data_IF_546107866781
#
_entry.id   IF_546107866781
#
_cell.length_a   1.000
_cell.length_b   1.000
_cell.length_c   1.000
_cell.angle_alpha   90.00
_cell.angle_beta   90.00
_cell.angle_gamma   90.00
#
_symmetry.space_group_name_H-M   'P 1'
#
loop_
_entity.id
_entity.type
_entity.pdbx_description
1 polymer ?
#
# COMPACT_ATOMS: atom_id res chain seq x y z
N UNK A 1 -12.39 -13.62 -10.10
CA UNK A 1 -11.15 -13.77 -9.43
C UNK A 1 -10.14 -15.15 -9.76
N UNK A 2 -10.85 -16.01 -10.11
CA UNK A 2 -9.69 -17.17 -10.42
C UNK A 2 -8.72 -17.01 -11.00
N UNK A 3 -8.41 -15.85 -11.96
CA UNK A 3 -7.27 -15.60 -12.96
C UNK A 3 -6.12 -15.17 -12.25
N UNK A 4 -6.82 -14.31 -11.26
CA UNK A 4 -5.41 -13.64 -10.27
C UNK A 4 -4.44 -14.70 -9.61
N UNK A 5 -4.66 -15.45 -9.07
CA UNK A 5 -3.51 -16.67 -8.57
C UNK A 5 -2.47 -16.93 -9.59
N UNK A 6 -3.20 -17.61 -10.94
CA UNK A 6 -2.63 -17.38 -11.64
C UNK A 6 -0.77 -17.05 -12.19
N UNK A 7 -1.79 -15.73 -12.75
CA UNK A 7 -0.75 -14.42 -12.75
C UNK A 7 0.31 -14.23 -11.55
N UNK A 8 -0.10 -14.31 -9.97
CA UNK A 8 0.76 -13.95 -9.00
C UNK A 8 1.97 -15.48 -9.11
N UNK A 9 1.26 -16.28 -8.90
CA UNK A 9 2.39 -17.52 -9.48
C UNK A 9 3.44 -17.42 -10.13
N UNK A 10 2.87 -16.91 -11.38
CA UNK A 10 3.88 -16.65 -12.99
C UNK A 10 5.03 -15.62 -12.20
N UNK A 11 4.37 -14.62 -11.75
CA UNK A 11 5.22 -13.41 -11.04
C UNK A 11 6.56 -14.10 -10.25
N UNK A 12 6.32 -14.87 -9.09
CA UNK A 12 6.89 -15.65 -8.03
C UNK A 12 7.83 -16.54 -8.93
N UNK A 13 7.44 -17.83 -9.81
CA UNK A 13 8.23 -18.09 -9.95
C UNK A 13 9.26 -17.46 -11.45
N UNK A 14 8.99 -16.53 -11.77
CA UNK A 14 9.66 -15.61 -12.99
C UNK A 14 10.48 -14.60 -12.24
N UNK A 15 10.05 -14.09 -11.06
CA UNK A 15 11.23 -13.12 -10.65
C UNK A 15 12.06 -13.37 -9.94
N UNK A 16 13.36 -12.09 -10.63
CA UNK A 16 14.46 -12.33 -9.98
C UNK A 16 14.49 -11.29 -8.93
N UNK A 17 14.46 -12.45 -7.46
CA UNK A 17 14.34 -11.67 -6.14
C UNK A 17 15.72 -11.86 -5.30
N UNK A 18 16.10 -10.60 -4.54
CA UNK A 18 17.12 -10.20 -3.79
C UNK A 18 16.70 -10.88 -2.42
N UNK A 19 17.53 -11.31 -1.48
CA UNK A 19 17.69 -11.57 -0.45
C UNK A 19 16.78 -10.57 0.69
N UNK A 20 16.81 -8.81 -0.03
CA UNK A 20 16.39 -8.02 1.01
C UNK A 20 14.67 -8.50 -0.09
N UNK A 21 14.61 -9.31 -0.54
CA UNK A 21 12.70 -9.12 -0.99
C UNK A 21 12.26 -10.32 -0.47
N UNK A 22 13.28 -11.46 -0.27
CA UNK A 22 12.86 -12.52 0.94
C UNK A 22 12.76 -12.58 1.96
N UNK A 23 13.70 -11.33 2.43
CA UNK A 23 13.70 -10.75 3.85
C UNK A 23 13.86 -9.49 4.39
N UNK A 24 12.50 -8.96 4.87
CA UNK A 24 12.26 -7.92 4.89
C UNK A 24 11.97 -8.10 6.15
N UNK A 25 11.37 -6.03 6.80
CA UNK A 25 11.11 -6.05 8.30
C UNK A 25 9.84 -7.01 8.77
N UNK A 26 8.67 -6.98 7.92
CA UNK A 26 7.39 -7.94 8.35
C UNK A 26 7.75 -9.10 7.76
N UNK A 27 8.46 -9.88 7.81
CA UNK A 27 8.73 -11.46 7.92
C UNK A 27 9.90 -12.01 6.60
N UNK A 28 9.46 -13.22 6.53
CA UNK A 28 10.31 -13.67 5.45
C UNK A 28 9.30 -14.80 4.18
N UNK A 29 9.19 -14.08 3.19
CA UNK A 29 8.28 -14.11 1.63
C UNK A 29 8.89 -13.18 0.38
N UNK A 30 8.43 -13.61 -0.47
CA UNK A 30 8.74 -12.39 -1.51
C UNK A 30 7.53 -11.60 -1.67
N UNK A 31 8.23 -10.42 -1.66
CA UNK A 31 7.43 -9.47 -2.25
C UNK A 31 8.05 -8.50 -2.98
N UNK A 32 7.47 -7.49 -4.28
CA UNK A 32 7.97 -6.63 -5.27
C UNK A 32 6.91 -5.47 -5.32
N UNK A 33 7.74 -4.66 -5.07
CA UNK A 33 6.13 -3.22 -5.24
C UNK A 33 6.17 -2.57 -6.16
N UNK A 34 5.32 -2.26 -6.50
CA UNK A 34 4.65 -1.06 -7.83
C UNK A 34 4.31 -0.23 -7.62
N UNK A 35 3.71 0.91 -8.22
CA UNK A 35 3.67 2.66 -8.25
C UNK A 35 4.66 3.45 -7.85
N UNK A 36 4.32 4.59 -6.96
CA UNK A 36 4.71 5.29 -6.56
C UNK A 36 4.95 5.45 -5.00
N UNK A 37 6.33 6.40 -4.96
CA UNK A 37 6.30 6.75 -3.12
C UNK A 37 7.67 7.81 -3.10
N UNK A 38 7.41 8.11 -1.79
CA UNK A 38 8.63 9.29 -1.72
C UNK A 38 9.21 9.02 -0.22
N UNK A 39 10.09 9.31 0.11
CA UNK A 39 11.26 8.61 1.09
C UNK A 39 12.47 7.61 0.83
N UNK A 40 13.10 7.44 2.27
CA UNK A 40 14.52 6.35 1.92
C UNK A 40 15.39 6.99 0.96
N UNK A 41 15.59 8.31 1.54
CA UNK A 41 16.58 8.92 0.68
C UNK A 41 16.53 9.21 -1.00
N UNK A 42 15.53 9.42 -1.35
CA UNK A 42 15.21 9.91 -2.98
C UNK A 42 14.90 11.40 -2.78
N UNK A 43 15.37 12.15 -3.74
CA UNK A 43 15.33 13.27 -3.88
C UNK A 43 13.28 14.46 -4.30
N UNK A 44 12.94 13.38 -5.30
CA UNK A 44 11.58 13.49 -5.23
C UNK A 44 10.61 12.01 -5.53
N UNK A 45 9.20 12.33 -5.70
CA UNK A 45 8.63 11.14 -5.89
C UNK A 45 8.80 10.52 -6.75
N UNK A 46 8.93 9.25 -6.98
CA UNK A 46 9.48 7.97 -8.23
C UNK A 46 8.22 6.74 -8.21
N UNK A 47 8.43 6.21 -9.13
CA UNK A 47 8.06 5.07 -9.23
C UNK A 47 9.02 4.13 -8.72
N UNK A 48 8.83 2.93 -7.61
CA UNK A 48 9.24 1.95 -6.96
C UNK A 48 10.77 1.32 -7.87
N UNK A 49 11.68 0.80 -7.10
CA UNK A 49 12.73 0.79 -8.14
C UNK A 49 12.31 -0.96 -8.68
N UNK A 50 13.07 -1.26 -9.24
CA UNK A 50 12.63 -2.37 -9.93
C UNK A 50 13.69 -3.23 -11.17
N UNK A 51 13.98 -4.22 -10.86
CA UNK A 51 15.47 -4.77 -12.51
C UNK A 51 14.63 -4.49 -13.53
N UNK A 52 15.38 -4.28 -14.44
CA UNK A 52 14.06 -4.49 -16.24
C UNK A 52 13.37 -5.74 -16.09
N UNK A 53 13.97 -6.80 -15.91
CA UNK A 53 13.16 -8.07 -15.78
C UNK A 53 12.08 -7.86 -14.79
N UNK A 54 12.18 -7.41 -13.75
CA UNK A 54 11.03 -7.85 -12.65
C UNK A 54 10.25 -6.61 -13.32
N UNK A 55 10.69 -5.65 -13.75
CA UNK A 55 9.43 -4.75 -14.18
C UNK A 55 8.65 -5.19 -15.12
N UNK A 56 9.29 -5.98 -15.91
CA UNK A 56 8.47 -5.72 -17.17
C UNK A 56 6.99 -6.90 -16.63
N UNK A 57 7.83 -8.22 -15.70
CA UNK A 57 6.96 -8.58 -15.35
C UNK A 57 5.75 -8.01 -14.57
N UNK A 58 5.63 -7.30 -13.76
CA UNK A 58 4.95 -6.52 -13.03
C UNK A 58 4.28 -5.41 -13.73
N UNK A 59 4.93 -5.28 -14.81
CA UNK A 59 4.09 -4.49 -16.06
C UNK A 59 2.93 -5.25 -16.42
N UNK A 60 3.15 -6.57 -16.77
CA UNK A 60 2.63 -7.41 -17.23
C UNK A 60 0.80 -8.02 -16.52
N UNK A 61 1.49 -8.04 -14.68
CA UNK A 61 0.38 -8.43 -14.13
C UNK A 61 -0.17 -6.94 -13.38
N UNK A 62 0.25 -5.69 -13.48
CA UNK A 62 -0.34 -4.60 -13.55
C UNK A 62 -1.66 -4.57 -14.58
N UNK A 63 -1.03 -5.00 -15.96
CA UNK A 63 -1.90 -5.00 -17.41
C UNK A 63 -3.15 -5.84 -17.59
N UNK A 64 -3.32 -7.13 -16.55
CA UNK A 64 -4.23 -8.29 -16.28
C UNK A 64 -5.33 -7.52 -16.12
N UNK A 65 -6.24 -8.23 -16.73
CA UNK A 65 -7.64 -7.61 -16.76
C UNK A 65 -8.22 -8.02 -15.20
N UNK A 66 -7.94 -9.16 -14.81
CA UNK A 66 -8.65 -9.64 -13.50
C UNK A 66 -7.89 -8.62 -11.82
N UNK A 67 -6.35 -8.23 -12.16
CA UNK A 67 -5.34 -7.81 -11.49
C UNK A 67 -6.23 -6.63 -11.04
N UNK A 68 -6.21 -5.26 -12.71
CA UNK A 68 -7.66 -4.04 -12.87
C UNK A 68 -8.79 -4.36 -12.28
N UNK A 69 -9.32 -5.71 -12.28
CA UNK A 69 -10.77 -5.55 -11.21
C UNK A 69 -10.56 -5.74 -9.94
N UNK A 70 -9.85 -6.27 -9.56
CA UNK A 70 -8.99 -6.50 -8.19
C UNK A 70 -8.83 -4.98 -7.41
N UNK A 71 -8.04 -4.07 -8.33
CA UNK A 71 -8.00 -2.76 -7.81
C UNK A 71 -9.36 -1.48 -8.21
N UNK A 72 -10.31 -2.17 -9.00
CA UNK A 72 -11.19 -1.43 -8.90
C UNK A 72 -12.03 -2.11 -8.01
N UNK A 73 -12.15 -3.36 -7.44
CA UNK A 73 -12.83 -3.65 -6.51
C UNK A 73 -12.20 -2.57 -5.06
N UNK A 74 -11.23 -2.65 -4.92
CA UNK A 74 -10.40 -2.14 -4.15
C UNK A 74 -10.45 -0.27 -3.88
N UNK A 75 -10.97 0.12 -4.59
CA UNK A 75 -10.85 1.48 -5.58
C UNK A 75 -12.57 1.46 -4.54
N UNK A 76 -13.69 0.96 -5.48
CA UNK A 76 -14.65 1.29 -5.07
C UNK A 76 -14.98 0.80 -3.40
N UNK A 77 -14.98 -0.13 -2.91
CA UNK A 77 -14.60 -0.30 -1.23
C UNK A 77 -14.28 0.71 -0.31
N UNK A 78 -13.32 1.15 -0.68
CA UNK A 78 -13.05 2.54 -0.01
C UNK A 78 -13.69 3.94 -0.63
N UNK A 79 -13.93 4.02 -1.61
CA UNK A 79 -15.28 5.30 -2.11
C UNK A 79 -16.26 5.28 -1.85
N UNK A 80 -17.09 3.89 -0.87
CA UNK A 80 -18.43 3.08 -0.92
C UNK A 80 -17.81 3.71 0.93
N UNK A 81 -16.99 3.10 1.66
CA UNK A 81 -17.03 3.01 3.03
C UNK A 81 -16.30 4.14 3.10
N UNK A 82 -15.61 5.10 2.65
CA UNK A 82 -14.79 6.46 3.80
C UNK A 82 -14.57 7.11 2.47
N UNK A 83 -15.49 8.11 1.40
CA UNK A 83 -15.66 8.46 0.44
C UNK A 83 -14.32 9.96 0.80
N UNK A 84 -14.65 10.81 1.83
CA UNK A 84 -13.70 11.62 1.94
C UNK A 84 -11.80 11.24 2.15
N UNK A 85 -11.96 9.79 2.05
CA UNK A 85 -10.56 9.25 2.59
C UNK A 85 -10.16 9.10 1.29
N UNK A 86 -11.56 8.21 0.28
CA UNK A 86 -11.12 8.18 -1.08
C UNK A 86 -11.32 9.37 -1.83
N UNK A 87 -11.80 10.37 -1.85
CA UNK A 87 -11.56 11.93 -2.72
C UNK A 87 -9.85 12.23 -1.96
N UNK A 88 -9.70 12.22 -0.82
CA UNK A 88 -8.27 13.05 -0.80
C UNK A 88 -7.19 11.67 -1.22
N UNK A 89 -7.27 10.70 -1.42
CA UNK A 89 -6.15 9.40 -1.95
C UNK A 89 -5.96 9.76 -2.91
N UNK A 90 -7.16 10.01 -3.72
CA UNK A 90 -7.39 10.49 -6.03
C UNK A 90 -6.82 11.41 -5.73
N UNK A 91 -6.68 12.31 -5.00
CA UNK A 91 -6.95 13.96 -5.76
C UNK A 91 -5.21 13.97 -5.19
N UNK A 92 -4.68 13.53 -4.02
CA UNK A 92 -3.43 13.20 -3.44
C UNK A 92 -2.54 12.98 -4.95
N UNK A 93 -3.19 11.58 -5.54
CA UNK A 93 -2.44 10.86 -6.52
C UNK A 93 -2.21 11.55 -7.94
N UNK A 94 -3.27 12.34 -7.95
CA UNK A 94 -3.73 13.43 -9.43
C UNK A 94 -2.75 14.63 -9.36
N UNK A 95 -2.50 14.82 -8.37
CA UNK A 95 -1.48 16.08 -8.42
C UNK A 95 0.04 15.42 -7.96
N UNK A 96 0.19 14.46 -7.44
CA UNK A 96 1.73 13.49 -7.84
C UNK A 96 2.21 13.45 -9.25
N UNK A 97 0.74 12.89 -10.08
CA UNK A 97 1.17 12.26 -10.94
C UNK A 97 1.50 13.72 -12.36
N UNK A 98 0.85 14.68 -12.06
CA UNK A 98 0.87 16.08 -12.69
C UNK A 98 2.50 16.89 -12.46
N UNK A 99 2.75 16.88 -10.88
CA UNK A 99 4.00 17.18 -10.81
C UNK A 99 5.04 16.43 -11.24
N UNK A 100 5.08 15.18 -11.16
CA UNK A 100 6.29 14.24 -12.35
C UNK A 100 5.61 13.36 -13.29
N UNK A 101 5.26 13.76 -14.52
CA UNK A 101 4.80 13.08 -15.80
C UNK A 101 5.99 11.74 -15.74
N UNK A 102 6.97 11.54 -15.24
CA UNK A 102 7.70 10.15 -15.69
C UNK A 102 6.86 9.09 -14.79
N UNK A 103 6.44 9.49 -13.67
CA UNK A 103 5.33 8.26 -12.50
C UNK A 103 4.35 7.46 -13.56
N UNK A 104 5.02 6.28 -13.99
CA UNK A 104 3.77 5.56 -14.60
C UNK A 104 2.55 5.16 -13.35
N UNK A 105 1.26 5.29 -14.01
CA UNK A 105 0.01 5.02 -13.19
C UNK A 105 -0.21 3.41 -13.05
N UNK A 106 -0.24 3.12 -12.28
CA UNK A 106 -0.72 1.25 -11.90
C UNK A 106 -1.64 0.99 -12.28
N UNK A 107 -2.99 1.46 -12.35
CA UNK A 107 -4.24 1.01 -12.60
C UNK A 107 -4.93 2.19 -13.33
N UNK A 108 -6.12 1.53 -14.02
CA UNK A 108 -6.67 2.60 -14.26
C UNK A 108 -8.04 3.29 -13.73
N UNK A 109 -8.34 2.35 -12.34
CA UNK A 109 -9.16 2.74 -11.39
C UNK A 109 -8.47 2.40 -9.82
N UNK A 110 -7.94 3.50 -9.51
CA UNK A 110 -7.51 2.78 -8.01
C UNK A 110 -6.69 4.25 -7.71
N UNK A 111 -7.60 4.36 -6.11
CA UNK A 111 -6.79 5.96 -5.75
C UNK A 111 -5.53 5.58 -4.89
N UNK A 112 -5.33 4.53 -4.77
CA UNK A 112 -3.98 4.16 -3.88
C UNK A 112 -2.41 4.45 -4.80
N UNK A 113 -1.62 5.02 -4.57
CA UNK A 113 -0.41 5.24 -5.25
C UNK A 113 0.98 4.32 -5.33
N UNK A 114 0.75 3.21 -4.65
CA UNK A 114 1.35 1.97 -4.71
C UNK A 114 0.64 0.54 -4.14
N UNK A 115 0.95 -0.56 -4.62
CA UNK A 115 0.63 -1.89 -4.51
C UNK A 115 2.08 -2.61 -3.93
N UNK A 116 2.07 -3.59 -3.39
CA UNK A 116 3.38 -4.59 -3.11
C UNK A 116 2.10 -6.22 -3.48
N UNK A 117 2.91 -6.50 -4.21
CA UNK A 117 2.86 -8.32 -4.65
C UNK A 117 3.28 -8.55 -3.47
N UNK A 118 2.89 -9.65 -2.29
CA UNK A 118 3.19 -10.58 -1.53
C UNK A 118 3.23 -11.80 -1.77
N UNK A 119 3.99 -13.09 -2.79
CA UNK A 119 3.80 -14.01 -3.41
C UNK A 119 3.99 -15.17 -2.38
N UNK A 120 3.15 -16.38 -3.10
CA UNK A 120 3.66 -17.71 -2.86
C UNK A 120 2.69 -18.35 -1.33
N UNK A 121 3.53 -17.64 0.22
CA UNK A 121 3.41 -18.31 0.99
C UNK A 121 3.68 -17.03 2.56
N UNK A 122 2.84 -15.97 1.57
CA UNK A 122 3.05 -14.74 2.35
C UNK A 122 2.36 -14.84 3.51
N UNK A 123 3.33 -14.11 4.73
CA UNK A 123 2.85 -14.62 6.15
C UNK A 123 3.84 -13.23 7.11
N UNK A 124 3.58 -12.51 7.93
CA UNK A 124 4.29 -11.43 8.81
C UNK A 124 4.43 -11.71 10.05
N UNK A 125 5.19 -11.39 10.25
CA UNK A 125 6.06 -10.51 11.88
C UNK A 125 4.93 -9.54 12.11
N UNK A 126 4.86 -9.88 13.34
CA UNK A 126 3.95 -7.95 14.08
C UNK A 126 4.69 -6.71 13.36
N UNK A 127 3.93 -6.02 12.65
CA UNK A 127 4.55 -4.46 12.43
C UNK A 127 3.34 -3.88 12.01
N UNK A 128 3.97 -2.60 11.54
CA UNK A 128 3.11 -1.24 11.32
C UNK A 128 4.09 -0.77 10.33
N UNK A 129 2.86 -0.31 9.09
CA UNK A 129 3.72 0.42 8.34
C UNK A 129 3.82 2.41 8.19
N UNK A 130 4.54 2.53 9.25
CA UNK A 130 4.26 3.51 9.88
C UNK A 130 5.37 4.62 8.31
N UNK A 131 5.72 4.21 7.02
CA UNK A 131 6.04 5.25 6.33
C UNK A 131 4.27 5.24 5.27
N UNK A 132 3.22 4.72 5.12
CA UNK A 132 1.74 5.10 5.02
C UNK A 132 1.41 6.21 5.43
N UNK A 133 0.01 6.82 5.22
CA UNK A 133 -0.23 7.88 5.45
C UNK A 133 -0.80 7.62 6.79
N UNK A 134 -0.94 8.03 7.52
CA UNK A 134 -1.64 7.54 9.27
C UNK A 134 -2.96 7.43 9.42
N UNK A 135 -3.62 7.94 8.82
CA UNK A 135 -4.94 7.56 8.45
C UNK A 135 -5.83 6.88 7.41
N UNK A 136 -4.85 6.41 6.52
CA UNK A 136 -5.03 5.76 5.51
C UNK A 136 -5.50 4.39 6.03
N UNK A 137 -6.75 4.16 5.00
CA UNK A 137 -6.97 2.44 5.40
C UNK A 137 -6.53 1.89 3.98
N UNK A 138 -5.67 1.10 4.57
CA UNK A 138 -4.67 0.08 3.30
C UNK A 138 -5.22 -0.89 3.33
N UNK A 139 -5.36 -1.37 2.08
CA UNK A 139 -6.34 -2.90 1.84
C UNK A 139 -5.40 -4.01 1.53
N UNK A 140 -5.30 -5.14 1.72
CA UNK A 140 -5.29 -6.10 1.22
C UNK A 140 -6.21 -7.11 0.96
N UNK A 141 -5.94 -7.44 -0.54
CA UNK A 141 -6.35 -8.20 -0.96
C UNK A 141 -6.21 -10.00 -1.50
N UNK A 142 -6.65 -10.89 -0.48
CA UNK A 142 -6.49 -12.44 -0.57
C UNK A 142 -6.23 -13.05 -1.73
N UNK A 143 -5.14 -14.03 -2.05
CA UNK A 143 -5.95 -15.25 -2.92
C UNK A 143 -4.57 -16.02 -3.00
N UNK A 144 -5.24 -17.39 -3.31
CA UNK A 144 -4.58 -18.88 -3.08
C UNK A 144 -5.28 -19.52 -3.18
N UNK A 145 -4.38 -21.06 -2.82
CA UNK A 145 -5.10 -22.25 -2.51
C UNK A 145 -4.65 -22.85 -1.31
N UNK A 146 -5.34 -22.30 0.03
CA UNK A 146 -5.01 -22.65 1.73
C UNK A 146 -6.32 -22.80 2.42
N UNK A 147 -6.10 -23.36 3.16
CA UNK A 147 -7.32 -23.67 4.70
C UNK A 147 -7.59 -22.17 5.45
N UNK A 148 -8.16 -21.88 5.01
CA UNK A 148 -8.07 -20.07 5.53
C UNK A 148 -8.76 -20.31 7.02
N UNK A 149 -9.61 -21.18 7.34
CA UNK A 149 -10.17 -21.74 8.94
C UNK A 149 -8.75 -22.45 9.86
N UNK A 150 -7.79 -22.60 9.16
CA UNK A 150 -6.41 -22.91 9.56
C UNK A 150 -5.53 -22.54 10.08
N UNK A 151 -5.05 -21.24 9.06
CA UNK A 151 -3.91 -20.55 8.57
C UNK A 151 -4.09 -19.09 7.79
N UNK A 152 -3.37 -18.13 7.17
CA UNK A 152 -3.78 -17.09 6.86
C UNK A 152 -4.25 -16.10 7.22
N UNK A 153 -4.99 -16.06 8.89
CA UNK A 153 -5.70 -14.89 9.34
C UNK A 153 -4.95 -14.21 9.39
N UNK A 154 -5.62 -12.64 9.55
CA UNK A 154 -5.20 -11.71 10.03
C UNK A 154 -5.45 -11.17 11.71
N UNK A 155 -4.07 -10.84 11.87
CA UNK A 155 -3.78 -10.06 13.41
C UNK A 155 -3.64 -8.65 13.42
N UNK A 156 -4.98 -8.10 13.74
CA UNK A 156 -4.93 -6.78 14.36
C UNK A 156 -5.24 -6.34 15.96
N UNK A 157 -4.07 -6.72 16.21
CA UNK A 157 -3.51 -6.32 18.03
C UNK A 157 -3.91 -5.36 18.38
N UNK A 158 -4.30 -4.32 18.06
CA UNK A 158 -4.55 -2.75 18.83
C UNK A 158 -5.75 -2.96 18.52
N UNK A 159 -6.50 -3.40 17.71
CA UNK A 159 -8.32 -3.46 17.98
C UNK A 159 -8.54 -4.67 18.21
N UNK A 160 -7.88 -5.61 18.96
CA UNK A 160 -7.88 -6.79 19.49
C UNK A 160 -8.65 -8.14 18.95
N UNK A 161 -8.65 -7.55 17.63
CA UNK A 161 -9.49 -8.52 16.67
C UNK A 161 -8.61 -9.35 15.70
N UNK A 162 -8.83 -11.03 15.37
CA UNK A 162 -8.11 -12.14 14.96
C UNK A 162 -9.32 -12.51 13.79
N UNK A 163 -9.22 -12.89 13.13
CA UNK A 163 -10.31 -12.78 11.93
C UNK A 163 -9.42 -13.74 10.65
N UNK A 164 -10.30 -14.68 10.35
CA UNK A 164 -10.04 -15.58 8.68
C UNK A 164 -9.84 -14.56 7.73
N UNK A 165 -9.36 -14.65 7.08
CA UNK A 165 -8.88 -14.26 5.90
C UNK A 165 -9.26 -15.17 4.30
N UNK A 166 -9.93 -15.08 3.67
CA UNK A 166 -10.41 -16.04 2.64
C UNK A 166 -9.81 -15.68 1.49
N UNK A 167 -9.70 -16.45 0.49
CA UNK A 167 -8.87 -16.34 -0.90
C UNK A 167 -10.48 -15.27 -1.67
N UNK A 168 -9.98 -14.42 -2.41
CA UNK A 168 -10.84 -13.53 -2.96
C UNK A 168 -11.45 -12.58 -1.84
N UNK A 169 -11.14 -12.46 -1.23
CA UNK A 169 -11.58 -11.10 -0.56
C UNK A 169 -10.41 -10.44 -0.06
N UNK A 170 -11.06 -9.44 0.94
CA UNK A 170 -10.33 -7.78 1.15
C UNK A 170 -10.51 -7.60 2.47
N UNK A 171 -9.52 -7.11 3.33
CA UNK A 171 -9.44 -6.57 4.71
C UNK A 171 -9.11 -4.77 3.94
N UNK A 172 -9.70 -3.93 4.69
CA UNK A 172 -8.59 -2.78 4.95
C UNK A 172 -8.58 -2.32 6.50
N UNK A 173 -7.30 -1.99 7.07
CA UNK A 173 -6.93 -1.45 8.42
C UNK A 173 -5.86 -0.18 8.12
N UNK A 174 -5.62 0.51 9.07
CA UNK A 174 -4.78 1.77 9.19
C UNK A 174 -3.86 1.57 9.60
N UNK A 175 -3.03 0.51 8.68
CA UNK A 175 -1.95 -0.24 9.40
C UNK A 175 -0.34 0.73 9.31
N UNK A 176 -0.55 1.76 9.25
CA UNK A 176 0.21 2.87 10.04
C UNK A 176 0.26 2.98 11.47
N UNK A 177 -0.65 2.26 12.29
CA UNK A 177 -0.81 2.66 14.01
C UNK A 177 -1.29 1.62 14.39
N UNK A 178 -2.00 0.48 13.45
CA UNK A 178 -2.77 -0.86 13.84
C UNK A 178 -1.43 -1.25 13.63
N UNK A 179 -0.71 -2.64 15.18
CA UNK A 179 0.11 -3.33 14.73
C UNK A 179 -0.92 -4.75 14.00
N UNK A 180 -0.12 -5.30 13.16
CA UNK A 180 -0.86 -5.94 12.41
C UNK A 180 0.29 -7.27 11.74
N UNK A 181 -0.37 -8.73 11.94
CA UNK A 181 0.03 -9.62 11.13
C UNK A 181 -0.72 -10.54 10.23
N UNK A 182 -0.04 -11.02 9.43
CA UNK A 182 -0.58 -12.66 8.86
C UNK A 182 -0.02 -14.05 9.35
N UNK A 183 -0.78 -14.93 9.60
CA UNK A 183 -0.33 -15.61 10.28
C UNK A 183 -0.05 -17.06 9.32
N UNK A 184 1.10 -17.75 9.08
CA UNK A 184 1.50 -18.64 8.53
C UNK A 184 0.15 -19.59 7.89
N UNK A 185 0.75 -20.44 6.69
CA UNK A 185 -0.42 -21.27 6.43
C UNK A 185 0.69 -22.74 6.48
N UNK A 186 0.10 -23.60 6.41
CA UNK A 186 0.83 -25.09 5.65
C UNK A 186 1.63 -24.40 4.31
N UNK A 187 2.92 -25.88 5.15
CA UNK A 187 4.02 -25.71 3.79
C UNK A 187 4.01 -25.99 2.52
N UNK A 188 2.77 -26.94 2.09
CA UNK A 188 1.98 -27.33 0.92
C UNK A 188 0.84 -26.15 -0.03
N UNK A 189 0.62 -25.29 1.00
CA UNK A 189 -0.61 -24.64 0.54
C UNK A 189 -0.01 -23.47 -0.09
N UNK A 190 -0.52 -22.76 -0.69
CA UNK A 190 -0.54 -21.17 -1.05
C UNK A 190 -1.29 -20.33 -1.15
N UNK A 191 -0.71 -18.79 -1.09
CA UNK A 191 -0.99 -17.77 -0.39
C UNK A 191 -0.14 -16.99 -1.01
N UNK A 192 -0.97 -15.58 -1.70
CA UNK A 192 -0.49 -14.72 -2.34
C UNK A 192 -1.65 -13.34 -1.79
N UNK A 193 -1.09 -12.25 -1.66
CA UNK A 193 -1.73 -11.10 -1.85
C UNK A 193 -1.29 -9.87 -2.50
N UNK A 194 -2.22 -9.14 -2.85
CA UNK A 194 -2.03 -7.89 -3.01
C UNK A 194 -2.62 -6.96 -2.13
N UNK A 195 -1.37 -5.79 -1.55
CA UNK A 195 -1.43 -5.12 -0.11
C UNK A 195 -1.26 -3.21 -1.42
N UNK A 196 -2.38 -2.73 -1.32
CA UNK A 196 -2.53 -1.30 -1.51
C UNK A 196 -2.45 -0.33 -0.46
N UNK A 197 -1.62 0.66 -0.52
CA UNK A 197 -1.24 1.79 0.36
C UNK A 197 -0.84 2.82 -0.71
N UNK A 198 -0.61 3.94 0.26
CA UNK A 198 -0.33 5.20 0.06
C UNK A 198 1.08 5.92 0.84
N UNK A 199 2.07 6.10 0.70
CA UNK A 199 3.15 6.55 1.73
C UNK A 199 2.64 8.02 2.38
N UNK A 200 2.87 8.50 3.03
CA UNK A 200 2.82 9.47 3.61
C UNK A 200 3.92 10.60 3.17
N UNK A 201 5.09 10.01 2.67
CA UNK A 201 6.59 10.94 2.10
C UNK A 201 5.25 11.89 0.84
N UNK A 202 4.52 11.20 -0.05
CA UNK A 202 3.83 11.68 -1.12
C UNK A 202 2.76 12.71 -0.88
N UNK A 203 2.20 12.77 0.21
CA UNK A 203 1.48 13.96 0.87
C UNK A 203 1.90 15.06 1.47
N UNK A 204 3.62 14.56 2.21
CA UNK A 204 4.44 16.18 2.65
C UNK A 204 4.77 16.41 1.39
N UNK A 205 5.28 15.86 0.35
CA UNK A 205 5.56 16.49 -0.64
C UNK A 205 4.91 17.48 -1.67
N UNK A 206 3.21 17.11 -1.98
CA UNK A 206 2.77 18.15 -2.01
C UNK A 206 1.90 19.32 -1.22
N UNK A 207 1.96 19.11 0.66
CA UNK A 207 1.71 20.21 1.02
C UNK A 207 3.04 21.19 1.41
N UNK A 208 4.23 20.57 1.26
CA UNK A 208 5.02 21.23 1.54
C UNK A 208 5.40 22.21 -0.22
N UNK A 209 4.51 22.23 -0.76
CA UNK A 209 4.54 22.74 -1.98
C UNK A 209 5.58 22.00 -3.49
N UNK A 210 6.01 20.83 -3.44
CA UNK A 210 6.94 20.03 -4.17
C UNK A 210 8.23 20.04 -3.30
N UNK A 211 8.30 19.94 -2.31
CA UNK A 211 9.75 19.73 -1.55
C UNK A 211 9.61 18.93 -0.71
N UNK A 212 10.85 18.36 0.08
CA UNK A 212 11.26 17.77 0.60
C UNK A 212 10.77 18.15 1.89
N UNK A 213 10.37 17.66 3.20
CA UNK A 213 10.42 17.76 4.51
C UNK A 213 12.17 18.81 4.88
N UNK A 214 13.04 18.38 4.70
CA UNK A 214 14.55 19.15 4.28
C UNK A 214 14.46 20.21 3.86
N UNK A 215 13.78 20.75 2.64
CA UNK A 215 13.90 21.24 1.65
C UNK A 215 12.85 22.29 2.27
N UNK A 216 11.74 22.34 2.51
CA UNK A 216 10.98 22.92 3.26
C UNK A 216 11.24 23.87 4.51
N UNK A 217 12.07 22.48 5.24
CA UNK A 217 12.35 23.66 6.73
C UNK A 217 13.71 24.41 6.54
N UNK A 218 14.13 24.44 5.49
CA UNK A 218 16.20 25.17 4.86
C UNK A 218 14.93 26.50 4.73
N UNK A 219 13.89 26.60 3.55
CA UNK A 219 13.46 27.61 3.17
C UNK A 219 12.08 28.11 3.88
N UNK A 220 11.87 27.76 4.84
CA UNK A 220 10.46 28.10 5.75
C UNK A 220 10.89 29.25 6.04
N UNK A 221 10.50 30.02 6.43
CA UNK A 221 10.27 31.34 7.73
C UNK A 221 9.88 30.72 8.93
N UNK A 222 10.04 31.17 9.96
CA UNK A 222 9.77 30.79 11.07
C UNK A 222 8.23 31.01 11.26
N UNK A 223 7.58 31.80 10.86
CA UNK A 223 5.90 31.55 10.86
C UNK A 223 5.11 30.34 9.99
N UNK A 224 5.67 30.09 8.92
CA UNK A 224 5.47 28.84 7.91
C UNK A 224 6.33 27.74 8.60
N UNK A 225 7.66 27.66 9.42
CA UNK A 225 7.48 26.74 9.96
C UNK A 225 6.68 26.07 11.33
N UNK A 226 6.35 27.51 12.21
CA UNK A 226 5.04 26.84 13.30
C UNK A 226 4.31 26.52 12.32
N UNK A 227 3.60 26.88 11.58
CA UNK A 227 2.09 26.66 11.11
C UNK A 227 2.55 24.92 11.02
N UNK A 228 3.12 24.93 10.03
CA UNK A 228 3.90 23.48 9.72
C UNK A 228 3.69 22.55 10.91
N UNK A 229 4.54 23.13 12.15
CA UNK A 229 4.37 21.64 12.94
C UNK A 229 3.15 21.71 13.77
N UNK A 230 2.16 22.97 14.08
CA UNK A 230 0.95 23.12 14.55
C UNK A 230 -0.27 22.01 13.81
N UNK A 231 0.41 21.93 12.33
CA UNK A 231 -0.79 21.26 11.37
C UNK A 231 -0.51 19.66 11.67
N UNK A 232 0.79 19.53 11.77
CA UNK A 232 1.41 18.43 11.78
C UNK A 232 1.54 17.78 13.23
N UNK A 233 0.87 17.96 14.13
CA UNK A 233 0.23 17.85 15.78
C UNK A 233 -1.08 17.56 15.88
N UNK A 234 -1.76 18.28 15.00
CA UNK A 234 -3.36 17.99 14.25
C UNK A 234 -4.08 16.64 13.52
N UNK A 235 -2.57 16.31 12.77
CA UNK A 235 -2.77 15.52 11.97
C UNK A 235 -3.53 14.27 12.05
N UNK A 236 -4.15 13.86 13.29
CA UNK A 236 -4.54 12.67 13.77
C UNK A 236 -6.49 13.77 13.76
N UNK A 237 -6.40 14.51 13.96
CA UNK A 237 -7.72 15.70 14.06
C UNK A 237 -8.35 14.93 12.60
N UNK A 238 -8.26 15.83 11.79
CA UNK A 238 -8.28 15.96 10.11
C UNK A 238 -8.29 14.15 9.68
N UNK A 239 -7.33 13.19 10.06
CA UNK A 239 -7.60 12.14 9.91
C UNK A 239 -8.63 11.61 10.29
N UNK A 240 -9.21 11.82 11.40
CA UNK A 240 -10.34 11.22 11.79
C UNK A 240 -11.52 11.38 11.03
N UNK A 241 -11.61 12.77 10.47
CA UNK A 241 -13.13 13.11 9.87
C UNK A 241 -12.37 12.70 8.28
N UNK A 242 -11.69 11.98 8.11
CA UNK A 242 -11.29 11.63 6.53
C UNK A 242 -12.31 10.15 6.76
N UNK A 243 -12.34 10.00 7.74
CA UNK A 243 -12.81 8.30 7.83
C UNK A 243 -14.38 8.49 8.59
N UNK A 244 -14.99 9.66 8.83
CA UNK A 244 -16.10 9.92 8.95
C UNK A 244 -17.23 9.74 7.66
N UNK A 245 -18.27 8.91 7.71
CA UNK A 245 -19.04 9.08 6.16
C UNK A 245 -20.11 10.07 7.28
N UNK A 246 -20.31 10.79 5.82
CA UNK A 246 -21.48 12.11 5.88
C UNK A 246 -22.82 11.10 6.20
N UNK A 247 -23.32 11.30 7.16
CA UNK A 247 -24.77 10.87 7.63
C UNK A 247 -25.99 11.56 6.27
#
# INVERSE_FOLDING_TARGET
MRSVDPQLERLYQQARVSTTQQNHRPGQYVTLPAGCGFGGGRTEPGNYANTSHNAALIDEVLADRAVQLVAGFIDAAIQTTFPKLHAFLTNLLEKILADNPRIKKMFNSCCYGACHFNLHSACTDNHEDYFNILFAMCCAFCIGNFDHTRGGHIIAWDLGVVTEFPPGTAVCLPSAWVTHANVPIASHERRSSIAFFTSSGLARWYQNGYMSDREFQERATSRQLHIWREARSKLWESGLEMLLHEE
#
